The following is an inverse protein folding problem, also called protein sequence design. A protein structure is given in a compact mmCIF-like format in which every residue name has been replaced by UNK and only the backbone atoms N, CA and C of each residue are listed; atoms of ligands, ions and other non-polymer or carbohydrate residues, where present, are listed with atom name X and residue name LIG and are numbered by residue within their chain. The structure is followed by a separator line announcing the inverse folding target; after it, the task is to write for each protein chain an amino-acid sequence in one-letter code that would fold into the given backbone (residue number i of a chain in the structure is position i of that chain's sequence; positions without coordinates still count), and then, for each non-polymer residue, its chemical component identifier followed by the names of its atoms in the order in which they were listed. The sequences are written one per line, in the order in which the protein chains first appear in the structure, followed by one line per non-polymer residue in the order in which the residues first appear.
data_IF_406004806244
#
_entry.id   IF_406004806244
#
_cell.length_a   1.000
_cell.length_b   1.000
_cell.length_c   1.000
_cell.angle_alpha   90.00
_cell.angle_beta   90.00
_cell.angle_gamma   90.00
#
_symmetry.space_group_name_H-M   'P 1'
#
loop_
_entity.id
_entity.type
_entity.pdbx_description
1 polymer ?
#
# COMPACT_ATOMS: atom_id res chain seq x y z
N UNK A 1 -3.95 2.44 -13.31
CA UNK A 1 -3.67 1.84 -12.33
C UNK A 1 -1.92 1.21 -12.74
N UNK A 2 -1.77 1.35 -14.16
CA UNK A 2 -0.58 0.31 -14.49
C UNK A 2 0.82 1.71 -14.01
N UNK A 3 0.56 2.95 -14.55
CA UNK A 3 1.80 4.04 -13.71
C UNK A 3 1.83 4.25 -12.04
N UNK A 4 0.66 4.13 -11.92
CA UNK A 4 0.56 3.91 -10.16
C UNK A 4 1.60 2.59 -9.89
N UNK A 5 1.42 1.24 -10.91
CA UNK A 5 2.27 0.20 -10.16
C UNK A 5 3.44 0.85 -10.14
N UNK A 6 3.77 0.99 -11.83
CA UNK A 6 5.74 1.34 -12.25
C UNK A 6 6.27 2.54 -10.96
N UNK A 7 5.76 3.16 -10.68
CA UNK A 7 5.66 4.01 -9.66
C UNK A 7 6.27 3.74 -8.20
N UNK A 8 5.15 2.74 -7.72
CA UNK A 8 5.16 1.81 -6.98
C UNK A 8 6.32 1.45 -6.09
N UNK A 9 6.63 0.51 -7.42
CA UNK A 9 7.99 -1.21 -7.95
C UNK A 9 9.28 0.22 -7.77
N UNK A 10 9.39 1.37 -7.96
CA UNK A 10 10.46 1.90 -7.43
C UNK A 10 10.68 2.48 -6.93
N UNK A 11 11.62 1.37 -6.25
CA UNK A 11 11.81 1.69 -4.57
C UNK A 11 13.59 3.09 -4.45
N UNK A 12 14.13 2.65 -5.73
CA UNK A 12 15.44 3.56 -5.72
C UNK A 12 14.66 5.30 -6.14
N UNK A 13 13.59 5.42 -7.02
CA UNK A 13 13.05 6.33 -6.97
C UNK A 13 12.69 7.30 -6.07
N UNK A 14 12.07 8.25 -6.57
CA UNK A 14 11.40 9.41 -5.61
C UNK A 14 10.25 9.21 -4.57
N UNK A 15 10.82 9.48 -3.91
CA UNK A 15 9.62 8.53 -2.92
C UNK A 15 8.76 9.68 -2.73
N UNK A 16 8.35 11.04 -2.60
CA UNK A 16 7.17 11.63 -2.53
C UNK A 16 6.29 11.01 -3.87
N UNK A 17 7.03 10.89 -4.90
CA UNK A 17 6.38 10.40 -5.90
C UNK A 17 5.17 9.05 -5.50
N UNK A 18 5.83 8.00 -5.37
CA UNK A 18 5.39 6.81 -4.22
C UNK A 18 4.36 7.58 -3.47
N UNK A 19 4.72 8.44 -2.74
CA UNK A 19 3.30 8.61 -1.36
C UNK A 19 1.95 9.20 -2.44
N UNK A 20 2.39 10.15 -3.49
CA UNK A 20 1.03 10.80 -4.08
C UNK A 20 0.57 9.85 -5.15
N UNK A 21 1.33 8.71 -5.97
CA UNK A 21 0.82 7.35 -6.34
C UNK A 21 0.02 6.86 -5.29
N UNK A 22 0.13 6.37 -4.39
CA UNK A 22 -0.60 5.62 -3.01
C UNK A 22 -1.82 6.38 -2.90
N UNK A 23 -2.07 8.07 -2.88
CA UNK A 23 -2.86 8.85 -2.81
C UNK A 23 -3.46 9.07 -3.74
N UNK A 24 -3.22 8.58 -5.00
CA UNK A 24 -3.79 8.66 -6.25
C UNK A 24 -4.71 7.23 -6.32
N UNK A 25 -3.94 6.46 -6.15
CA UNK A 25 -4.63 5.36 -5.76
C UNK A 25 -6.22 5.03 -5.12
N UNK A 26 -6.09 6.09 -4.02
CA UNK A 26 -7.09 6.19 -3.00
C UNK A 26 -8.26 7.05 -4.00
N UNK A 27 -7.89 8.14 -4.79
CA UNK A 27 -8.71 8.99 -5.23
C UNK A 27 -9.26 8.18 -6.40
N UNK A 28 -8.94 7.11 -6.98
CA UNK A 28 -9.38 6.26 -8.31
C UNK A 28 -10.51 5.52 -7.59
N UNK A 29 -10.39 5.31 -6.39
CA UNK A 29 -11.89 4.29 -5.82
C UNK A 29 -12.93 5.63 -5.49
N UNK A 30 -12.73 6.44 -4.63
CA UNK A 30 -13.23 7.71 -4.40
C UNK A 30 -14.46 8.57 -5.41
N UNK A 31 -13.22 8.19 -6.69
CA UNK A 31 -14.07 9.08 -8.33
C UNK A 31 -15.15 8.19 -8.92
N UNK A 32 -15.28 7.09 -8.61
CA UNK A 32 -16.07 6.09 -9.78
C UNK A 32 -14.89 4.90 -9.91
N UNK A 33 -14.39 4.36 -9.12
CA UNK A 33 -13.22 3.49 -9.13
C UNK A 33 -13.68 2.17 -9.12
N UNK A 34 -15.16 1.97 -7.99
CA UNK A 34 -15.99 0.67 -7.46
C UNK A 34 -16.98 0.31 -8.56
N UNK A 35 -17.54 1.51 -9.31
CA UNK A 35 -18.29 0.67 -10.48
C UNK A 35 -17.71 0.01 -11.65
N UNK A 36 -16.31 -0.18 -11.64
CA UNK A 36 -15.48 -0.78 -12.12
C UNK A 36 -14.73 -1.93 -11.30
N UNK A 37 -15.70 -3.07 -10.37
CA UNK A 37 -15.26 -3.37 -9.83
C UNK A 37 -14.52 -4.61 -9.82
N UNK A 38 -14.81 -5.40 -10.67
CA UNK A 38 -13.93 -6.43 -11.32
C UNK A 38 -12.55 -6.31 -12.11
N UNK A 39 -12.67 -4.74 -12.75
CA UNK A 39 -11.30 -4.04 -13.16
C UNK A 39 -10.19 -3.94 -12.32
N UNK A 40 -10.93 -3.06 -11.11
CA UNK A 40 -10.62 -2.68 -9.89
C UNK A 40 -9.52 -3.92 -9.66
N UNK A 41 -10.28 -4.75 -8.98
CA UNK A 41 -9.67 -5.84 -8.50
C UNK A 41 -8.69 -6.55 -8.82
N UNK A 42 -8.40 -6.93 -10.80
CA UNK A 42 -8.01 -7.33 -10.89
C UNK A 42 -6.81 -6.42 -11.39
N UNK A 43 -6.54 -5.26 -11.23
CA UNK A 43 -5.86 -4.62 -11.12
C UNK A 43 -4.82 -3.86 -10.22
N UNK A 44 -5.36 -4.32 -8.69
CA UNK A 44 -5.02 -4.01 -7.61
C UNK A 44 -4.18 -5.49 -7.22
N UNK A 45 -5.32 -6.39 -7.59
CA UNK A 45 -4.00 -8.02 -7.79
C UNK A 45 -2.96 -7.58 -8.37
N UNK A 46 -2.70 -6.81 -9.37
CA UNK A 46 -1.45 -6.82 -10.56
C UNK A 46 -0.85 -5.74 -9.71
N UNK A 47 -1.10 -5.29 -8.17
CA UNK A 47 0.03 -4.12 -7.64
C UNK A 47 0.26 -4.53 -6.63
N UNK A 48 0.20 -6.15 -6.20
CA UNK A 48 0.12 -6.79 -5.01
C UNK A 48 1.58 -6.75 -3.87
N UNK A 49 2.43 -6.87 -5.09
CA UNK A 49 3.90 -6.76 -4.88
C UNK A 49 4.76 -5.21 -4.73
N UNK A 50 3.74 -4.39 -5.29
CA UNK A 50 4.24 -2.89 -5.20
C UNK A 50 3.22 -2.57 -3.76
N UNK A 51 2.01 -2.67 -3.55
CA UNK A 51 1.94 -2.37 -1.99
C UNK A 51 2.65 -2.91 -1.02
N UNK A 52 2.89 -4.64 -0.77
CA UNK A 52 3.75 -5.11 0.13
C UNK A 52 5.21 -4.46 0.00
N UNK A 53 5.62 -3.96 -1.25
CA UNK A 53 6.71 -2.99 -1.37
C UNK A 53 6.41 -2.05 -0.68
N UNK A 54 5.74 -1.23 -0.75
CA UNK A 54 5.73 -0.03 -0.16
C UNK A 54 5.42 0.13 1.26
N UNK A 55 4.66 -0.73 1.84
CA UNK A 55 4.52 -0.74 3.50
C UNK A 55 5.96 -1.16 3.87
N UNK A 56 6.59 -1.96 3.26
CA UNK A 56 7.95 -2.49 3.25
C UNK A 56 9.07 -1.30 3.69
N UNK A 57 8.35 -0.33 3.57
CA UNK A 57 9.71 1.15 2.63
C UNK A 57 10.34 1.53 4.27
N UNK A 58 11.72 1.69 4.09
CA UNK A 58 12.36 2.31 4.96
C UNK A 58 12.16 3.34 5.48
N UNK A 59 11.88 4.04 4.42
CA UNK A 59 10.82 5.81 5.02
C UNK A 59 9.76 5.92 5.62
N UNK A 60 9.46 6.29 6.74
CA UNK A 60 8.01 6.05 7.72
C UNK A 60 7.40 6.99 7.19
N UNK A 61 7.41 7.98 6.04
CA UNK A 61 6.75 8.35 5.07
C UNK A 61 5.94 7.79 4.36
N UNK A 62 6.55 6.93 3.27
CA UNK A 62 6.44 6.51 2.49
C UNK A 62 5.17 4.97 2.79
N UNK A 63 6.38 4.30 4.36
CA UNK A 63 5.36 3.46 4.77
C UNK A 63 3.69 3.44 5.39
N UNK A 64 4.01 4.86 6.28
CA UNK A 64 2.57 5.27 6.42
C UNK A 64 1.45 5.63 5.34
N UNK A 65 2.11 5.96 4.71
CA UNK A 65 1.06 6.28 3.52
C UNK A 65 0.55 5.22 2.93
N UNK A 66 1.35 3.64 2.20
CA UNK A 66 1.26 2.80 2.32
C UNK A 66 0.14 1.91 3.31
N UNK A 67 0.20 2.03 4.83
CA UNK A 67 -0.67 1.54 5.70
C UNK A 67 -2.20 2.20 5.83
N UNK A 68 -1.96 3.30 4.89
CA UNK A 68 -3.30 4.51 5.15
C UNK A 68 -4.00 3.72 3.99
N UNK A 69 -3.43 3.64 2.89
CA UNK A 69 -4.04 3.03 1.87
C UNK A 69 -4.67 1.43 1.54
N UNK A 70 -3.55 0.69 2.33
CA UNK A 70 -4.30 -0.60 2.53
C UNK A 70 -5.90 -0.60 3.82
N UNK A 71 -5.36 0.22 4.60
CA UNK A 71 -6.66 0.56 5.39
C UNK A 71 -8.06 0.80 4.52
N UNK A 72 -7.84 1.92 3.86
CA UNK A 72 -8.60 2.13 2.88
C UNK A 72 -9.46 1.62 2.04
N UNK A 73 -8.56 0.74 1.52
CA UNK A 73 -8.84 -0.64 0.67
C UNK A 73 -10.07 -1.37 1.36
N UNK A 74 -9.28 -1.67 2.67
CA UNK A 74 -9.90 -2.97 3.31
C UNK A 74 -10.95 -2.71 3.52
N UNK A 75 -11.46 -1.13 3.81
CA UNK A 75 -12.72 -0.73 4.13
C UNK A 75 -13.89 -0.64 3.10
N UNK A 76 -12.95 -0.28 1.83
CA UNK A 76 -14.02 -0.20 0.59
C UNK A 76 -14.11 -1.47 -0.09
N UNK A 77 -13.58 -2.51 0.18
CA UNK A 77 -13.38 -3.73 -0.69
C UNK A 77 -14.06 -5.03 0.18
N UNK A 78 -13.85 -4.48 1.60
CA UNK A 78 -14.41 -5.83 2.45
C UNK A 78 -13.62 -7.35 1.79
N UNK A 79 -14.39 -8.42 1.66
CA UNK A 79 -14.11 -9.82 1.90
C UNK A 79 -12.97 -9.77 0.19
N UNK A 80 -13.56 -8.88 -0.44
CA UNK A 80 -13.18 -8.84 -1.72
C UNK A 80 -11.54 -8.85 -1.98
N UNK A 81 -10.95 -8.53 -1.12
CA UNK A 81 -9.05 -8.34 -1.04
C UNK A 81 -8.46 -9.41 0.02
N UNK A 82 -9.11 -10.41 0.06
CA UNK A 82 -8.68 -11.06 1.25
C UNK A 82 -7.37 -11.95 1.24
N UNK A 83 -6.82 -11.98 0.12
CA UNK A 83 -5.65 -12.82 -1.01
C UNK A 83 -4.94 -11.33 -0.47
N UNK A 84 -5.04 -9.90 -0.98
CA UNK A 84 -4.22 -8.70 -0.77
C UNK A 84 -3.83 -8.91 0.56
N UNK A 85 -4.54 -8.67 1.86
CA UNK A 85 -4.78 -8.56 3.17
C UNK A 85 -3.60 -9.50 3.52
N UNK A 86 -3.53 -11.30 3.20
CA UNK A 86 -2.98 -12.04 3.35
C UNK A 86 -1.59 -12.05 2.84
N UNK A 87 -1.02 -11.70 1.84
CA UNK A 87 0.27 -10.80 1.68
C UNK A 87 0.68 -9.63 2.31
N UNK A 88 0.36 -9.06 2.62
CA UNK A 88 0.36 -7.65 3.39
C UNK A 88 0.97 -7.53 4.96
N UNK A 89 -0.33 -8.63 5.51
CA UNK A 89 0.02 -8.81 6.89
C UNK A 89 1.19 -9.33 7.82
N UNK A 90 2.18 -9.99 6.74
CA UNK A 90 3.42 -10.07 7.26
C UNK A 90 4.54 -9.06 7.16
N UNK A 91 3.95 -8.40 6.23
CA UNK A 91 5.11 -6.64 5.72
C UNK A 91 4.81 -5.86 7.23
N UNK A 92 3.19 -6.06 7.50
CA UNK A 92 2.64 -4.96 8.44
C UNK A 92 3.55 -5.33 9.72
N UNK A 93 3.45 -6.65 10.36
CA UNK A 93 4.04 -7.54 11.50
C UNK A 93 5.37 -6.95 11.55
N UNK A 94 6.23 -7.10 10.81
CA UNK A 94 7.63 -6.56 10.50
C UNK A 94 7.72 -5.03 10.67
N UNK A 95 7.06 -4.26 10.28
CA UNK A 95 6.93 -3.06 10.88
C UNK A 95 7.06 -2.73 12.50
N UNK A 96 5.49 -3.25 12.55
CA UNK A 96 5.36 -3.24 14.11
C UNK A 96 6.73 -3.63 14.36
N UNK A 97 7.43 -4.68 14.41
CA UNK A 97 8.91 -5.17 15.45
C UNK A 97 9.68 -4.42 14.88
N UNK A 98 9.94 -3.25 14.07
CA UNK A 98 11.06 -2.33 14.03
C UNK A 98 10.70 -1.29 14.54
N UNK A 99 9.66 -0.63 14.61
CA UNK A 99 9.19 0.13 15.42
C UNK A 99 9.34 0.62 17.09
N UNK A 100 8.83 -1.27 17.13
CA UNK A 100 9.51 -1.00 18.77
C UNK A 100 11.20 -1.30 19.36
N UNK A 101 11.64 -1.66 18.19
CA UNK A 101 13.40 -1.57 18.29
C UNK A 101 14.16 -0.13 18.02
N UNK A 102 13.31 0.13 17.27
CA UNK A 102 13.90 1.77 17.50
C UNK A 102 13.43 2.43 18.96
N UNK A 103 12.26 2.22 19.57
CA UNK A 103 11.33 2.67 20.78
C UNK A 103 12.83 2.36 21.97
N UNK A 104 13.34 1.16 21.95
CA UNK A 104 14.07 0.64 22.50
C UNK A 104 15.66 1.08 22.73
N UNK A 105 15.87 1.49 21.83
CA UNK A 105 17.23 1.70 21.50
C UNK A 105 17.80 3.32 21.96
N UNK A 106 16.39 4.11 21.96
CA UNK A 106 16.84 5.58 22.59
C UNK A 106 16.96 5.74 23.78
N UNK A 107 16.93 5.13 24.65
CA UNK A 107 17.33 4.95 26.06
C UNK A 107 17.98 5.53 26.88
#
# INVERSE_FOLDING_TARGET
METIRKVLQNVQGDWSRRIHSLKVLRSVLINGGMDYKNELLTSLHSMEDALVTSVKDLRSQVCREACITVSFLCEKLEVSIFCLCESILPATIGVVQNSVKIISTSG
#
